data_IF_788616665271
#
_entry.id   IF_788616665271
#
_cell.length_a   1.000
_cell.length_b   1.000
_cell.length_c   1.000
_cell.angle_alpha   90.00
_cell.angle_beta   90.00
_cell.angle_gamma   90.00
#
_symmetry.space_group_name_H-M   'P 1'
#
loop_
_entity.id
_entity.type
_entity.pdbx_description
1 polymer ?
#
# COMPACT_ATOMS: atom_id res chain seq x y z
N UNK A 1 39.88 -61.66 -36.84
CA UNK A 1 41.52 -61.22 -37.44
C UNK A 1 41.37 -60.22 -37.40
N UNK A 2 42.30 -59.71 -36.43
CA UNK A 2 42.99 -58.47 -36.13
C UNK A 2 42.69 -56.65 -36.22
N UNK A 3 43.05 -56.45 -35.01
CA UNK A 3 43.10 -54.78 -34.28
C UNK A 3 43.40 -53.86 -34.91
N UNK A 4 43.11 -52.64 -34.21
CA UNK A 4 43.83 -51.56 -34.01
C UNK A 4 43.68 -50.53 -35.38
N UNK A 5 43.98 -48.75 -34.83
CA UNK A 5 44.18 -48.16 -33.94
C UNK A 5 43.73 -46.85 -34.41
N UNK A 6 43.73 -46.79 -33.24
CA UNK A 6 43.27 -44.90 -32.38
C UNK A 6 43.96 -43.70 -33.37
N UNK A 7 43.06 -42.32 -33.02
CA UNK A 7 43.67 -41.25 -32.86
C UNK A 7 42.38 -40.20 -32.70
N UNK A 8 42.55 -40.13 -31.72
CA UNK A 8 42.52 -38.40 -30.69
C UNK A 8 41.66 -37.78 -30.41
N UNK A 9 41.14 -37.57 -29.38
CA UNK A 9 40.37 -36.50 -28.96
C UNK A 9 41.03 -34.88 -28.82
N UNK A 10 40.35 -33.98 -29.25
CA UNK A 10 40.32 -33.12 -28.65
C UNK A 10 39.03 -32.39 -27.41
N UNK A 11 39.41 -32.18 -26.44
CA UNK A 11 37.92 -32.34 -25.24
C UNK A 11 37.63 -30.78 -24.95
N UNK A 12 38.26 -29.88 -25.42
CA UNK A 12 38.30 -28.67 -25.07
C UNK A 12 36.83 -27.58 -25.89
N UNK A 13 36.06 -28.28 -26.08
CA UNK A 13 35.63 -27.35 -27.72
C UNK A 13 33.56 -27.58 -26.77
N UNK A 14 33.95 -26.12 -25.75
CA UNK A 14 32.43 -26.28 -25.08
C UNK A 14 31.75 -25.54 -26.26
N UNK A 15 30.14 -25.73 -26.48
CA UNK A 15 29.64 -25.57 -27.37
C UNK A 15 29.05 -23.78 -27.33
N UNK A 16 29.33 -23.42 -28.19
CA UNK A 16 28.75 -21.82 -28.40
C UNK A 16 27.32 -21.45 -28.36
N UNK A 17 26.53 -20.62 -26.99
CA UNK A 17 25.03 -20.35 -27.39
C UNK A 17 25.14 -19.73 -28.28
N UNK A 18 23.52 -20.21 -29.09
CA UNK A 18 23.06 -18.51 -29.94
C UNK A 18 23.45 -17.37 -29.09
N UNK A 19 23.95 -16.39 -29.96
CA UNK A 19 23.84 -14.86 -29.24
C UNK A 19 22.35 -14.25 -29.76
N UNK A 20 21.85 -14.06 -28.72
CA UNK A 20 20.03 -13.58 -28.47
C UNK A 20 20.06 -12.24 -29.64
N UNK A 21 19.14 -12.28 -30.83
CA UNK A 21 18.47 -11.39 -31.56
C UNK A 21 18.05 -10.43 -30.55
N UNK A 22 18.27 -9.41 -31.14
CA UNK A 22 17.53 -8.05 -30.34
C UNK A 22 16.14 -7.94 -30.87
N UNK A 23 15.22 -8.50 -30.18
CA UNK A 23 14.05 -8.27 -30.28
C UNK A 23 13.33 -6.67 -29.54
N UNK A 24 12.78 -5.85 -30.71
CA UNK A 24 12.68 -4.65 -30.70
C UNK A 24 11.60 -5.00 -29.52
N UNK A 25 11.55 -4.02 -28.36
CA UNK A 25 10.62 -3.79 -27.48
C UNK A 25 9.37 -3.18 -27.77
N UNK A 26 8.38 -3.73 -27.69
CA UNK A 26 7.27 -2.82 -28.04
C UNK A 26 7.13 -2.02 -27.71
N UNK A 27 6.87 -0.72 -28.39
CA UNK A 27 6.69 0.81 -28.10
C UNK A 27 6.25 1.00 -26.83
N UNK A 28 6.69 1.75 -25.64
CA UNK A 28 5.83 1.57 -24.20
C UNK A 28 4.79 2.43 -24.75
N UNK A 29 3.41 1.99 -24.52
CA UNK A 29 1.95 2.63 -24.49
C UNK A 29 1.87 3.98 -24.10
N UNK A 30 2.56 5.06 -24.82
CA UNK A 30 2.46 6.68 -23.74
C UNK A 30 0.96 6.13 -23.04
N UNK A 31 1.04 6.27 -21.48
CA UNK A 31 0.07 6.65 -20.35
C UNK A 31 -0.37 7.93 -20.73
N UNK A 32 -1.39 8.06 -21.17
CA UNK A 32 -2.13 8.80 -21.19
C UNK A 32 -1.49 9.55 -19.77
N UNK A 33 -1.90 10.70 -19.96
CA UNK A 33 -1.19 11.60 -18.61
C UNK A 33 -2.61 11.68 -18.24
N UNK A 34 -2.78 10.97 -16.53
CA UNK A 34 -4.01 10.55 -15.91
C UNK A 34 -4.66 12.20 -15.77
N UNK A 35 -5.95 12.08 -15.80
CA UNK A 35 -6.99 13.06 -15.56
C UNK A 35 -6.69 12.86 -13.81
N UNK A 36 -6.39 14.22 -13.51
CA UNK A 36 -5.43 13.50 -11.95
C UNK A 36 -6.98 13.22 -11.09
N UNK A 37 -6.93 12.11 -10.09
CA UNK A 37 -7.94 11.50 -9.48
C UNK A 37 -8.61 12.42 -8.79
N UNK A 38 -9.75 11.99 -8.43
CA UNK A 38 -10.07 13.06 -6.86
C UNK A 38 -9.32 13.40 -5.94
N UNK A 39 -8.59 12.19 -5.34
CA UNK A 39 -7.89 11.98 -3.96
C UNK A 39 -6.74 12.88 -4.55
N UNK A 40 -5.67 13.40 -5.73
CA UNK A 40 -4.95 14.10 -5.54
C UNK A 40 -5.28 15.54 -5.96
N UNK A 41 -6.27 15.39 -6.34
CA UNK A 41 -6.74 17.06 -6.42
C UNK A 41 -7.37 17.45 -5.02
N UNK A 42 -7.11 16.71 -3.95
CA UNK A 42 -7.94 16.75 -3.15
C UNK A 42 -6.98 17.77 -2.05
N UNK A 43 -7.15 18.94 -1.40
CA UNK A 43 -6.57 19.71 -0.74
C UNK A 43 -5.61 18.93 0.28
N UNK A 44 -6.50 18.78 0.95
CA UNK A 44 -5.98 17.69 2.11
C UNK A 44 -5.09 16.63 2.25
N UNK A 45 -4.93 15.92 0.82
CA UNK A 45 -3.93 15.04 0.42
C UNK A 45 -2.67 15.44 0.13
N UNK A 46 -2.88 16.83 -0.94
CA UNK A 46 -1.94 18.21 -1.32
C UNK A 46 -1.13 18.53 0.12
N UNK A 47 -1.26 18.89 0.66
CA UNK A 47 -1.17 19.19 2.18
C UNK A 47 0.01 18.54 2.75
N UNK A 48 -0.92 16.96 2.61
CA UNK A 48 -0.03 15.82 3.25
C UNK A 48 1.09 15.55 2.47
N UNK A 49 1.23 15.63 1.38
CA UNK A 49 1.88 15.31 0.26
C UNK A 49 3.04 16.14 0.82
N UNK A 50 2.62 17.58 0.52
CA UNK A 50 3.62 18.77 0.84
C UNK A 50 4.11 18.10 1.70
N UNK A 51 4.05 18.63 2.85
CA UNK A 51 4.56 18.27 4.27
C UNK A 51 5.71 16.77 4.16
N UNK A 52 5.15 15.64 3.91
CA UNK A 52 6.16 14.53 3.55
C UNK A 52 6.97 15.16 2.56
N UNK A 53 7.30 15.77 1.15
CA UNK A 53 8.15 16.38 1.19
C UNK A 53 9.50 17.05 1.91
N UNK A 54 8.84 17.76 2.37
CA UNK A 54 9.73 19.01 3.22
C UNK A 54 10.30 17.92 4.59
N UNK A 55 9.23 17.66 5.13
CA UNK A 55 9.90 16.65 6.49
C UNK A 55 10.13 15.32 6.41
N UNK A 56 9.56 14.09 5.31
CA UNK A 56 9.83 12.79 5.03
C UNK A 56 10.59 12.19 5.83
N UNK A 57 12.14 12.72 5.24
CA UNK A 57 13.18 12.55 5.42
C UNK A 57 13.60 12.19 6.99
N UNK A 58 12.81 13.46 7.75
CA UNK A 58 13.83 13.47 8.87
C UNK A 58 12.93 12.23 10.27
N UNK A 59 11.58 11.70 9.79
CA UNK A 59 10.98 10.44 10.37
C UNK A 59 11.52 9.38 10.49
N UNK A 60 12.40 9.25 11.58
CA UNK A 60 13.04 8.44 11.92
C UNK A 60 12.40 7.61 13.30
N UNK A 61 12.20 6.37 13.46
CA UNK A 61 10.90 5.68 14.10
C UNK A 61 11.98 6.03 15.73
N UNK A 62 13.18 5.45 15.98
CA UNK A 62 13.92 5.47 17.10
C UNK A 62 13.74 7.01 17.41
N UNK A 63 14.10 8.00 17.14
CA UNK A 63 14.50 9.34 17.49
C UNK A 63 12.58 9.84 17.95
N UNK A 64 11.97 9.17 17.10
CA UNK A 64 10.57 9.47 17.26
C UNK A 64 9.62 9.07 18.67
N UNK A 65 10.43 7.91 19.31
CA UNK A 65 10.35 7.29 20.47
C UNK A 65 11.26 8.08 21.59
N UNK A 66 12.16 8.54 21.24
CA UNK A 66 13.14 9.11 22.08
C UNK A 66 12.89 10.55 22.56
N UNK A 67 12.41 11.57 21.31
CA UNK A 67 11.64 12.44 21.69
C UNK A 67 10.23 12.54 22.26
N UNK A 68 9.94 11.51 22.37
CA UNK A 68 8.08 10.88 23.01
C UNK A 68 8.36 9.78 23.99
N UNK A 69 8.24 9.72 25.11
CA UNK A 69 8.71 8.73 26.07
C UNK A 69 7.01 8.28 26.10
N UNK A 70 6.27 9.12 25.63
CA UNK A 70 4.78 8.49 25.97
C UNK A 70 4.15 8.35 24.64
N UNK A 71 4.94 7.92 23.52
CA UNK A 71 4.56 7.69 22.35
C UNK A 71 3.71 6.47 21.55
N UNK A 72 3.77 4.98 23.02
CA UNK A 72 3.09 4.10 22.94
C UNK A 72 1.66 4.73 23.41
N UNK A 73 1.20 5.18 24.65
CA UNK A 73 -0.07 5.79 25.13
C UNK A 73 -0.82 6.71 23.95
N UNK A 74 0.12 7.68 23.36
CA UNK A 74 -0.35 8.64 21.99
C UNK A 74 -0.59 8.27 20.80
N UNK A 75 -0.26 6.85 20.75
CA UNK A 75 -0.28 6.18 19.36
C UNK A 75 -0.92 5.08 19.65
N UNK A 76 -1.90 4.29 20.31
CA UNK A 76 -2.46 3.12 20.49
C UNK A 76 -3.48 3.09 21.27
N UNK A 77 -4.84 2.59 21.05
CA UNK A 77 -6.41 2.19 21.19
C UNK A 77 -6.56 1.04 21.60
N UNK A 78 -6.83 1.16 22.66
CA UNK A 78 -7.14 -0.07 23.60
C UNK A 78 -8.55 -0.14 23.84
N UNK A 79 -9.56 -1.17 22.73
CA UNK A 79 -10.79 -1.56 22.70
C UNK A 79 -11.29 -2.56 23.93
N UNK A 80 -12.06 -2.45 24.65
CA UNK A 80 -12.71 -3.16 25.46
C UNK A 80 -14.24 -3.62 24.75
N UNK A 81 -14.07 -4.97 25.11
CA UNK A 81 -14.98 -5.54 24.03
C UNK A 81 -16.08 -6.14 25.29
N UNK A 82 -16.17 -6.02 26.38
CA UNK A 82 -16.72 -6.79 27.24
C UNK A 82 -16.25 -8.41 27.64
N UNK A 83 -15.54 -8.54 26.34
CA UNK A 83 -15.34 -10.09 26.16
C UNK A 83 -13.90 -10.87 25.86
N UNK A 84 -13.08 -9.14 26.12
CA UNK A 84 -12.14 -9.02 26.13
C UNK A 84 -10.92 -7.74 25.45
N UNK A 85 -9.53 -7.48 25.56
CA UNK A 85 -9.22 -6.26 25.18
C UNK A 85 -8.71 -6.75 23.73
N UNK A 86 -8.98 -5.51 23.07
CA UNK A 86 -8.09 -5.79 21.52
C UNK A 86 -7.35 -4.18 21.66
N UNK A 87 -5.99 -4.68 21.25
CA UNK A 87 -4.93 -3.54 21.94
C UNK A 87 -4.91 -3.32 20.39
N UNK A 88 -4.99 -1.88 19.63
CA UNK A 88 -3.98 -1.24 18.69
C UNK A 88 -3.32 -0.59 18.31
N UNK A 89 -1.86 -1.35 18.52
CA UNK A 89 -0.97 -0.30 18.75
C UNK A 89 -0.32 0.13 17.31
N UNK A 90 -0.58 1.43 17.33
CA UNK A 90 0.27 2.01 15.88
C UNK A 90 1.75 3.07 16.16
N UNK A 91 1.82 3.01 16.85
CA UNK A 91 3.30 3.34 17.31
C UNK A 91 4.05 3.63 16.89
N UNK A 92 4.64 2.59 16.10
CA UNK A 92 5.69 1.56 15.51
C UNK A 92 5.54 2.53 13.83
N UNK A 93 4.80 3.30 13.53
CA UNK A 93 4.88 3.83 12.09
C UNK A 93 5.77 5.25 12.04
N UNK A 94 5.66 5.60 11.11
CA UNK A 94 6.62 6.86 10.62
C UNK A 94 5.46 7.92 10.68
N UNK A 95 4.96 8.44 11.62
CA UNK A 95 3.92 9.65 11.86
C UNK A 95 4.50 9.88 13.17
N UNK A 96 3.74 11.24 13.23
CA UNK A 96 3.87 12.15 14.23
C UNK A 96 2.02 12.67 14.85
N UNK A 97 1.90 13.77 15.75
CA UNK A 97 0.87 14.13 15.82
C UNK A 97 -0.47 14.80 14.29
N UNK A 98 0.67 15.62 13.78
CA UNK A 98 0.11 16.57 12.96
C UNK A 98 -0.12 15.74 11.51
N UNK A 99 0.96 14.30 11.24
CA UNK A 99 0.58 13.60 10.53
C UNK A 99 -1.04 13.16 10.67
N UNK A 100 -1.11 12.24 11.90
CA UNK A 100 -2.54 11.75 12.38
C UNK A 100 -3.52 12.82 12.19
N UNK A 101 -3.49 13.76 12.56
CA UNK A 101 -3.98 15.05 12.44
C UNK A 101 -4.64 15.23 10.59
N UNK A 102 -3.34 15.57 9.88
CA UNK A 102 -3.50 15.65 8.36
C UNK A 102 -4.40 14.02 7.36
N UNK A 103 -3.94 13.39 8.06
CA UNK A 103 -4.96 11.65 7.68
C UNK A 103 -6.37 11.84 8.27
N UNK A 104 -6.72 12.30 9.11
CA UNK A 104 -7.96 12.43 10.12
C UNK A 104 -8.84 12.96 9.08
N UNK A 105 -8.45 14.58 8.98
CA UNK A 105 -8.51 15.60 7.99
C UNK A 105 -9.10 14.82 6.28
N UNK A 106 -8.00 14.23 5.96
CA UNK A 106 -8.08 13.92 4.83
C UNK A 106 -9.05 12.59 4.69
N UNK A 107 -9.70 12.06 5.60
CA UNK A 107 -10.49 10.82 6.30
C UNK A 107 -12.32 11.81 6.04
N UNK A 108 -12.35 12.83 6.52
CA UNK A 108 -13.09 13.92 6.55
C UNK A 108 -13.27 14.29 5.00
N UNK A 109 -12.57 14.90 4.76
CA UNK A 109 -12.37 15.58 3.04
C UNK A 109 -12.95 14.61 1.72
N UNK A 110 -12.83 13.34 2.02
CA UNK A 110 -12.83 12.57 1.20
C UNK A 110 -14.14 11.89 1.11
N UNK A 111 -15.04 12.49 2.72
CA UNK A 111 -16.35 11.57 2.80
C UNK A 111 -16.85 10.38 3.35
N UNK A 112 -15.75 9.94 4.01
CA UNK A 112 -15.55 8.30 4.43
C UNK A 112 -16.95 8.29 5.28
N UNK A 113 -17.29 9.20 6.40
CA UNK A 113 -18.29 8.95 7.48
C UNK A 113 -19.94 8.98 6.63
N UNK A 114 -19.75 9.81 5.89
CA UNK A 114 -20.90 10.05 5.12
C UNK A 114 -20.90 8.96 4.08
N UNK A 115 -20.01 8.42 3.77
CA UNK A 115 -19.57 6.91 3.04
C UNK A 115 -20.39 5.16 3.51
N UNK A 116 -19.83 5.72 5.45
CA UNK A 116 -20.35 4.82 6.46
C UNK A 116 -21.34 4.95 6.04
N UNK A 117 -22.51 5.95 6.34
CA UNK A 117 -23.39 5.75 6.48
C UNK A 117 -24.49 5.40 5.36
N UNK A 118 -24.02 5.74 4.33
CA UNK A 118 -24.81 5.29 3.10
C UNK A 118 -25.04 3.55 2.95
N UNK A 119 -23.66 3.05 3.47
CA UNK A 119 -23.15 1.49 3.68
C UNK A 119 -24.22 0.79 4.64
N UNK A 120 -24.21 1.36 6.01
CA UNK A 120 -24.58 1.17 7.00
C UNK A 120 -26.47 1.24 6.72
N UNK A 121 -26.81 2.29 5.85
CA UNK A 121 -28.67 2.03 5.51
C UNK A 121 -28.79 1.37 4.37
N UNK A 122 -28.03 0.62 3.45
CA UNK A 122 -28.48 -0.35 2.31
C UNK A 122 -28.42 0.89 0.80
N UNK A 123 -27.83 1.92 0.83
CA UNK A 123 -27.98 2.25 -0.26
C UNK A 123 -26.65 1.56 -1.28
N UNK A 124 -27.23 1.83 -2.75
CA UNK A 124 -26.50 0.92 -3.79
C UNK A 124 -25.09 1.51 -3.91
N UNK A 125 -23.95 1.48 -2.93
CA UNK A 125 -22.71 2.13 -2.78
C UNK A 125 -21.45 1.18 -3.99
N UNK A 126 -21.88 -0.15 -4.16
CA UNK A 126 -21.64 -1.31 -5.87
C UNK A 126 -22.70 -0.67 -6.53
N UNK A 127 -21.83 0.76 -7.16
CA UNK A 127 -22.23 1.43 -8.08
C UNK A 127 -21.97 0.49 -9.34
N UNK A 128 -21.38 -0.12 -9.59
CA UNK A 128 -20.59 -0.75 -11.02
C UNK A 128 -22.21 -1.71 -10.95
N UNK A 129 -22.20 -2.38 -10.12
CA UNK A 129 -23.18 -3.49 -10.08
C UNK A 129 -24.83 -3.11 -9.45
N UNK A 130 -24.78 -2.08 -9.64
CA UNK A 130 -26.36 -1.45 -8.70
C UNK A 130 -26.63 -1.68 -7.85
N UNK A 131 -25.78 -2.67 -6.52
CA UNK A 131 -26.14 -3.30 -5.64
C UNK A 131 -25.45 -2.64 -3.81
N UNK A 132 -26.79 -3.36 -2.90
CA UNK A 132 -26.49 -2.41 -1.94
C UNK A 132 -24.96 -3.30 -1.41
N UNK A 133 -24.46 -3.01 0.06
CA UNK A 133 -23.66 -3.97 0.43
C UNK A 133 -23.79 -4.34 2.21
N UNK A 134 -24.42 -4.84 2.55
CA UNK A 134 -24.89 -5.25 3.85
C UNK A 134 -24.52 -6.17 4.59
N UNK A 135 -23.00 -6.67 4.73
CA UNK A 135 -22.53 -7.68 5.25
C UNK A 135 -22.49 -7.44 7.00
N UNK A 136 -22.97 -6.38 7.43
CA UNK A 136 -22.92 -6.15 8.59
C UNK A 136 -24.76 -6.90 9.36
N UNK A 137 -25.61 -6.16 8.04
CA UNK A 137 -27.10 -6.79 8.21
C UNK A 137 -26.69 -8.11 9.04
N UNK A 138 -25.95 -9.01 8.48
CA UNK A 138 -26.22 -10.80 9.15
C UNK A 138 -25.92 -10.89 10.27
N UNK A 139 -25.06 -9.75 10.89
CA UNK A 139 -24.60 -9.88 12.10
C UNK A 139 -25.27 -8.99 13.05
N UNK A 140 -25.98 -8.28 12.82
CA UNK A 140 -26.88 -7.48 13.49
C UNK A 140 -27.14 -8.09 15.11
N UNK A 141 -27.41 -7.85 16.32
CA UNK A 141 -27.38 -8.12 16.86
C UNK A 141 -28.85 -7.21 17.77
N UNK A 142 -28.97 -6.46 17.29
CA UNK A 142 -30.35 -5.21 17.75
C UNK A 142 -31.82 -5.73 17.27
#
# INVERSE_FOLDING_TARGET
YSLQLLGSSDPRALPTLPTATSGQRPAKRRRKSPAMAALTRDPQFQKLQQWYREHGSELNLRRLFDANKDRFNHFSLTLNTNHGHILVDYSKNLVTEDVMRMLVDLAKSRGVEAARERMFNGEKINYTEGRAVLHVALRNRS
#
